data_IF_914056775359
#
_entry.id   IF_914056775359
#
_cell.length_a   1.000
_cell.length_b   1.000
_cell.length_c   1.000
_cell.angle_alpha   90.00
_cell.angle_beta   90.00
_cell.angle_gamma   90.00
#
_symmetry.space_group_name_H-M   'P 1'
#
loop_
_entity.id
_entity.type
_entity.pdbx_description
1 polymer ?
#
# COMPACT_ATOMS: atom_id res chain seq x y z
N UNK A 1 -16.98 38.16 -17.76
CA UNK A 1 -16.74 38.87 -16.11
C UNK A 1 -15.40 37.81 -15.80
N UNK A 2 -14.41 38.87 -15.31
CA UNK A 2 -13.10 38.16 -14.87
C UNK A 2 -13.28 37.54 -13.56
N UNK A 3 -12.12 37.15 -13.35
CA UNK A 3 -10.17 37.19 -13.20
C UNK A 3 -9.64 35.60 -13.15
N UNK A 4 -8.70 35.65 -13.65
CA UNK A 4 -7.80 35.02 -13.13
C UNK A 4 -7.37 33.19 -12.34
N UNK A 5 -6.26 33.05 -12.59
CA UNK A 5 -4.91 32.77 -13.07
C UNK A 5 -4.22 31.33 -12.79
N UNK A 6 -3.12 30.82 -13.85
CA UNK A 6 -2.31 29.82 -13.88
C UNK A 6 -2.14 28.55 -13.57
N UNK A 7 -1.37 27.84 -13.55
CA UNK A 7 -0.20 27.61 -14.57
C UNK A 7 -0.76 25.79 -15.55
N UNK A 8 -0.24 25.97 -16.69
CA UNK A 8 0.09 25.25 -17.18
C UNK A 8 1.56 24.58 -17.09
N UNK A 9 1.34 23.13 -16.74
CA UNK A 9 2.55 22.29 -16.67
C UNK A 9 2.65 21.51 -17.77
N UNK A 10 3.38 21.94 -19.06
CA UNK A 10 3.79 21.07 -20.30
C UNK A 10 4.51 19.52 -20.37
N UNK A 11 4.05 18.36 -20.67
CA UNK A 11 4.36 17.36 -20.72
C UNK A 11 5.41 17.43 -21.80
N UNK A 12 6.84 17.48 -21.61
CA UNK A 12 8.05 17.51 -22.61
C UNK A 12 8.27 15.83 -22.50
N UNK A 13 8.17 15.55 -23.69
CA UNK A 13 8.46 14.23 -24.50
C UNK A 13 10.12 14.76 -24.58
N UNK A 14 11.50 13.86 -24.29
CA UNK A 14 12.44 14.12 -24.81
C UNK A 14 13.23 12.43 -24.98
N UNK A 15 12.61 11.79 -26.29
CA UNK A 15 13.10 10.62 -26.82
C UNK A 15 14.53 10.77 -27.62
N UNK A 16 15.41 11.24 -26.84
CA UNK A 16 16.42 11.50 -27.89
C UNK A 16 16.82 10.02 -28.52
N UNK A 17 17.21 9.63 -29.47
CA UNK A 17 17.38 8.43 -30.26
C UNK A 17 19.13 8.66 -30.25
N UNK A 18 19.69 7.22 -29.27
CA UNK A 18 20.95 7.36 -29.68
C UNK A 18 21.38 5.89 -28.93
N UNK A 19 22.10 5.60 -30.30
CA UNK A 19 22.63 3.95 -30.04
C UNK A 19 23.40 3.73 -29.17
N UNK A 20 23.04 2.60 -27.96
CA UNK A 20 23.68 1.67 -27.57
C UNK A 20 22.74 1.90 -25.84
N UNK A 21 22.03 0.58 -25.72
CA UNK A 21 21.29 0.00 -25.15
C UNK A 21 19.97 0.83 -25.06
N UNK A 22 18.90 0.16 -24.97
CA UNK A 22 17.39 0.35 -24.67
C UNK A 22 17.35 0.41 -23.18
N UNK A 23 18.82 1.21 -22.29
CA UNK A 23 18.39 0.87 -20.99
C UNK A 23 16.61 2.21 -20.74
N UNK A 24 15.40 1.62 -20.42
CA UNK A 24 14.34 1.93 -20.00
C UNK A 24 14.49 2.57 -18.71
N UNK A 25 14.75 3.63 -18.42
CA UNK A 25 15.29 4.46 -16.98
C UNK A 25 13.89 4.05 -16.47
N UNK A 26 13.64 3.31 -15.68
CA UNK A 26 12.44 3.33 -14.50
C UNK A 26 12.71 4.56 -13.85
N UNK A 27 11.80 5.39 -14.08
CA UNK A 27 11.67 6.42 -13.26
C UNK A 27 11.66 5.99 -11.34
N UNK A 28 12.25 6.27 -10.80
CA UNK A 28 12.60 6.09 -9.22
C UNK A 28 10.95 5.65 -9.04
N UNK A 29 10.77 4.58 -8.47
CA UNK A 29 8.93 4.36 -7.46
C UNK A 29 9.23 5.31 -6.53
N UNK A 30 8.57 6.36 -6.72
CA UNK A 30 7.96 7.42 -5.57
C UNK A 30 7.70 5.73 -4.90
N UNK A 31 8.07 6.02 -2.73
CA UNK A 31 8.53 7.20 -2.57
C UNK A 31 9.36 6.82 -0.93
N UNK A 32 10.00 7.03 0.28
CA UNK A 32 9.84 6.83 1.29
C UNK A 32 8.53 6.97 1.71
N UNK A 33 7.80 5.49 2.45
CA UNK A 33 6.87 4.98 2.76
C UNK A 33 6.29 5.82 4.16
N UNK A 34 7.63 6.82 4.74
CA UNK A 34 7.25 7.30 6.04
C UNK A 34 6.53 8.76 5.33
N UNK A 35 6.32 9.32 4.49
CA UNK A 35 6.28 10.80 4.29
C UNK A 35 4.65 10.36 3.96
N UNK A 36 3.71 9.95 3.94
CA UNK A 36 1.89 9.97 3.69
C UNK A 36 1.84 8.64 5.13
N UNK A 37 2.48 8.77 5.77
CA UNK A 37 1.69 8.32 7.34
C UNK A 37 0.91 9.45 8.09
N UNK A 38 -0.26 8.80 8.41
CA UNK A 38 -1.51 9.60 9.29
C UNK A 38 -0.40 9.20 10.76
N UNK A 39 0.19 10.45 11.28
CA UNK A 39 0.50 9.87 12.77
C UNK A 39 -0.31 10.67 13.71
N UNK A 40 -1.37 9.93 13.76
CA UNK A 40 -2.30 10.32 14.63
C UNK A 40 -2.40 9.72 15.79
N UNK A 41 -2.72 10.05 16.67
CA UNK A 41 -2.41 9.77 18.09
C UNK A 41 -3.76 8.70 18.56
N UNK A 42 -4.36 8.22 17.58
CA UNK A 42 -5.14 6.91 18.19
C UNK A 42 -4.22 6.16 17.63
N UNK A 43 -3.99 4.36 18.79
CA UNK A 43 -3.22 3.60 19.06
C UNK A 43 -3.97 2.61 18.04
N UNK A 44 -5.47 2.72 17.67
CA UNK A 44 -5.99 1.57 17.25
C UNK A 44 -6.21 1.54 15.74
N UNK A 45 -5.36 2.72 15.21
CA UNK A 45 -5.11 2.78 13.76
C UNK A 45 -4.02 2.63 13.27
N UNK A 46 -3.76 1.63 11.85
CA UNK A 46 -2.78 2.04 10.95
C UNK A 46 -1.82 3.01 10.66
N UNK A 47 -1.20 3.22 10.05
CA UNK A 47 -0.66 4.70 9.36
C UNK A 47 -1.33 4.99 8.29
N UNK A 48 -2.44 4.20 7.65
CA UNK A 48 -3.25 5.48 6.65
C UNK A 48 -4.58 5.38 7.42
N UNK A 49 -4.86 5.47 8.81
CA UNK A 49 -6.05 5.59 9.80
C UNK A 49 -7.23 4.87 9.54
N UNK A 50 -6.74 3.17 8.91
CA UNK A 50 -7.96 1.99 8.89
C UNK A 50 -7.79 1.62 10.17
N UNK A 51 -9.44 0.76 10.73
CA UNK A 51 -9.65 0.33 11.64
C UNK A 51 -9.26 -1.45 11.70
N UNK A 52 -8.74 -1.63 12.38
CA UNK A 52 -8.00 -3.27 12.79
C UNK A 52 -9.55 -4.12 12.54
N UNK A 53 -9.42 -5.30 11.94
CA UNK A 53 -10.13 -6.05 12.13
C UNK A 53 -9.49 -7.87 12.36
N UNK A 54 -9.82 -8.18 13.55
CA UNK A 54 -9.37 -9.54 13.97
C UNK A 54 -9.12 -10.56 12.58
N UNK A 55 -8.42 -11.44 12.32
CA UNK A 55 -8.94 -12.63 10.72
C UNK A 55 -7.61 -13.82 11.93
N UNK A 56 -7.13 -14.56 10.73
CA UNK A 56 -6.60 -15.56 11.01
C UNK A 56 -4.82 -14.87 10.69
N UNK A 57 -4.38 -13.98 10.38
CA UNK A 57 -3.53 -13.27 10.88
C UNK A 57 -2.41 -13.27 11.54
N UNK A 58 -1.29 -13.13 11.89
CA UNK A 58 -0.26 -12.99 12.99
C UNK A 58 0.38 -12.39 13.13
N UNK A 59 0.65 -11.28 13.71
CA UNK A 59 1.73 -10.08 14.30
C UNK A 59 3.03 -10.62 14.25
N UNK A 60 3.23 -9.94 12.47
CA UNK A 60 4.70 -9.99 12.29
C UNK A 60 5.64 -8.75 12.50
N UNK A 61 6.75 -8.49 13.33
CA UNK A 61 7.40 -7.64 12.94
C UNK A 61 8.10 -7.23 11.39
N UNK A 62 8.42 -6.02 11.73
CA UNK A 62 9.00 -5.48 9.77
C UNK A 62 9.71 -4.04 10.16
N UNK A 63 10.92 -3.51 9.86
CA UNK A 63 11.23 -2.46 9.94
C UNK A 63 11.08 -1.96 8.26
N UNK A 64 11.33 -2.52 7.55
CA UNK A 64 11.08 -2.32 6.06
C UNK A 64 9.49 -3.08 5.26
N UNK A 65 9.17 -2.04 4.13
CA UNK A 65 8.15 -3.00 3.01
C UNK A 65 8.66 -4.53 3.03
N UNK A 66 10.17 -4.68 2.35
CA UNK A 66 10.46 -5.68 2.17
C UNK A 66 10.50 -7.54 2.87
N UNK A 67 10.32 -6.47 4.14
CA UNK A 67 10.43 -7.68 5.41
C UNK A 67 8.75 -8.81 5.34
N UNK A 68 7.47 -8.06 5.01
CA UNK A 68 6.29 -8.41 4.37
C UNK A 68 6.19 -9.17 3.04
N UNK A 69 7.13 -9.33 2.24
CA UNK A 69 7.26 -10.19 0.92
C UNK A 69 6.77 -11.26 1.19
N UNK A 70 7.19 -11.76 1.88
CA UNK A 70 7.12 -13.58 2.48
C UNK A 70 5.88 -14.19 2.79
N UNK A 71 5.10 -13.01 3.14
CA UNK A 71 3.23 -12.98 3.47
C UNK A 71 2.81 -12.64 2.60
N UNK A 72 1.13 -12.96 3.02
CA UNK A 72 0.10 -13.34 2.10
C UNK A 72 -1.16 -12.33 3.07
N UNK A 73 -2.35 -11.80 2.11
CA UNK A 73 -3.60 -11.49 2.97
C UNK A 73 -4.28 -12.67 4.16
N UNK A 74 -4.88 -12.36 4.84
CA UNK A 74 -5.28 -13.49 5.92
C UNK A 74 -6.58 -14.73 4.92
N UNK A 75 -6.48 -15.34 5.19
CA UNK A 75 -7.32 -16.35 4.39
C UNK A 75 -8.97 -15.70 4.67
N UNK A 76 -9.13 -14.82 5.99
CA UNK A 76 -10.71 -14.54 5.78
C UNK A 76 -10.57 -12.95 4.49
N UNK A 77 -9.46 -13.07 4.13
CA UNK A 77 -9.49 -11.97 3.19
C UNK A 77 -9.85 -12.05 1.81
N UNK A 78 -9.04 -13.20 1.29
CA UNK A 78 -8.72 -14.01 0.27
C UNK A 78 -9.84 -13.67 -0.91
N UNK A 79 -10.94 -13.85 -0.73
CA UNK A 79 -12.00 -13.27 -1.43
C UNK A 79 -12.55 -12.17 -0.78
N UNK A 80 -12.99 -10.90 -1.71
CA UNK A 80 -13.39 -10.20 -0.90
C UNK A 80 -15.04 -10.10 -1.08
N UNK A 81 -16.15 -9.99 -0.37
CA UNK A 81 -17.37 -9.93 -0.71
C UNK A 81 -17.64 -8.70 -1.32
N UNK A 82 -18.91 -8.49 -2.01
CA UNK A 82 -19.52 -8.00 -2.87
C UNK A 82 -19.38 -5.94 -2.45
N UNK A 83 -19.19 -5.48 -1.24
CA UNK A 83 -18.86 -4.32 -0.97
C UNK A 83 -17.14 -4.29 -0.24
N UNK A 84 -16.32 -5.04 -0.69
CA UNK A 84 -14.95 -4.98 -0.27
C UNK A 84 -14.05 -4.74 -1.42
N UNK A 85 -12.92 -4.29 -1.24
CA UNK A 85 -12.12 -3.99 -2.44
C UNK A 85 -10.85 -3.90 -1.75
N UNK A 86 -9.90 -5.02 -2.13
CA UNK A 86 -8.27 -4.76 -1.79
C UNK A 86 -7.96 -3.42 -1.77
N UNK A 87 -7.01 -2.91 -1.40
CA UNK A 87 -6.18 -1.58 -1.70
C UNK A 87 -5.39 -1.90 -3.11
N UNK A 88 -4.42 -0.83 -3.25
CA UNK A 88 -3.77 -1.36 -4.35
C UNK A 88 -2.03 -2.00 -3.52
N UNK A 89 -2.08 -1.83 -2.76
CA UNK A 89 -0.94 -2.67 -1.74
C UNK A 89 -1.62 -3.79 -1.26
N UNK A 90 -0.78 -5.30 -1.32
CA UNK A 90 -0.70 -6.49 -0.61
C UNK A 90 -0.04 -6.26 1.05
N UNK A 91 0.02 -7.09 1.63
CA UNK A 91 1.00 -7.20 2.33
C UNK A 91 2.28 -6.05 2.68
N UNK A 92 2.43 -4.91 3.67
CA UNK A 92 2.98 -4.17 3.29
C UNK A 92 3.72 -3.57 5.09
N UNK A 93 5.20 -3.20 5.02
CA UNK A 93 4.88 -2.44 6.44
C UNK A 93 4.36 -1.37 7.29
N UNK A 94 3.09 -1.59 8.46
CA UNK A 94 2.68 -0.78 8.93
C UNK A 94 3.96 0.22 9.38
N UNK A 95 4.34 1.21 9.29
CA UNK A 95 5.48 1.86 9.61
C UNK A 95 5.44 2.22 11.26
N UNK A 96 3.91 2.85 11.75
CA UNK A 96 3.19 3.35 13.04
C UNK A 96 3.80 2.48 13.80
N UNK A 97 2.90 1.26 13.61
CA UNK A 97 2.78 -0.24 14.36
C UNK A 97 4.37 -0.99 14.60
N UNK A 98 5.09 -0.98 13.40
CA UNK A 98 6.18 -1.99 12.85
C UNK A 98 5.80 -3.06 12.82
N UNK A 99 4.58 -3.51 11.93
CA UNK A 99 4.06 -4.75 11.87
C UNK A 99 3.62 -4.98 10.33
N UNK A 100 3.33 -6.25 10.18
CA UNK A 100 3.03 -6.62 8.35
C UNK A 100 1.60 -6.71 8.70
N UNK A 101 1.18 -5.63 7.41
CA UNK A 101 -0.40 -5.57 7.51
C UNK A 101 -0.61 -5.94 6.10
N UNK A 102 -1.90 -5.94 5.65
CA UNK A 102 -2.63 -5.66 4.93
C UNK A 102 -4.16 -4.67 5.12
N UNK A 103 -4.56 -3.98 3.96
CA UNK A 103 -5.68 -3.15 3.97
C UNK A 103 -6.59 -3.50 2.93
N UNK A 104 -8.03 -3.12 3.56
CA UNK A 104 -8.94 -3.07 2.14
C UNK A 104 -9.98 -1.91 2.40
N UNK A 105 -10.76 -1.89 1.49
CA UNK A 105 -11.44 -1.01 1.54
C UNK A 105 -12.96 -2.06 1.78
N UNK A 106 -14.14 -1.56 2.81
CA UNK A 106 -15.25 -2.10 3.25
C UNK A 106 -16.33 -1.25 3.28
N UNK A 107 -17.64 -1.30 2.04
CA UNK A 107 -17.78 -0.16 1.29
C UNK A 107 -17.74 1.49 2.21
N UNK A 108 -17.71 1.99 2.83
CA UNK A 108 -16.73 3.30 3.22
C UNK A 108 -15.68 3.07 4.04
N UNK A 109 -15.71 2.27 5.05
CA UNK A 109 -14.57 1.97 5.86
C UNK A 109 -13.08 1.22 5.12
N UNK A 110 -12.09 2.02 5.82
CA UNK A 110 -10.60 1.50 5.46
C UNK A 110 -10.74 0.69 6.52
N UNK A 111 -10.24 -0.58 6.47
CA UNK A 111 -9.75 -1.43 7.30
C UNK A 111 -8.59 -2.49 7.19
N UNK A 112 -7.55 -2.80 8.25
CA UNK A 112 -6.61 -3.39 8.02
C UNK A 112 -6.59 -4.71 9.00
N UNK A 113 -5.71 -5.89 8.37
CA UNK A 113 -5.57 -7.17 8.95
C UNK A 113 -4.24 -7.19 9.42
N UNK A 114 -3.45 -8.25 10.18
CA UNK A 114 -2.28 -8.81 10.30
C UNK A 114 -2.11 -9.72 9.08
N UNK A 115 -1.12 -9.86 8.35
CA UNK A 115 -0.67 -10.49 7.16
C UNK A 115 -0.45 -11.96 7.56
N UNK A 116 -0.46 -12.93 7.11
CA UNK A 116 -0.54 -14.62 7.15
C UNK A 116 0.99 -14.97 6.07
N UNK A 117 1.89 -15.56 6.88
CA UNK A 117 2.85 -16.41 5.97
C UNK A 117 2.87 -17.02 4.86
N UNK A 118 2.94 -16.83 3.48
CA UNK A 118 2.95 -17.44 2.46
C UNK A 118 3.17 -18.88 2.33
N UNK A 119 3.83 -19.80 3.39
CA UNK A 119 3.85 -20.94 3.30
C UNK A 119 2.66 -21.57 3.40
N UNK A 120 2.34 -22.56 2.67
CA UNK A 120 1.07 -23.03 2.24
C UNK A 120 -0.03 -22.40 2.13
N UNK A 121 0.05 -21.34 1.95
CA UNK A 121 -0.96 -20.06 1.45
C UNK A 121 -1.71 -20.75 0.33
N UNK A 122 -3.00 -20.82 0.57
CA UNK A 122 -3.61 -20.72 -0.98
C UNK A 122 -5.27 -20.28 -0.59
N UNK A 123 -5.49 -19.98 -1.61
CA UNK A 123 -6.98 -19.25 -1.40
C UNK A 123 -7.89 -20.92 -1.39
N UNK A 124 -8.63 -20.69 -0.65
CA UNK A 124 -9.94 -21.80 -0.55
C UNK A 124 -11.19 -21.74 -0.99
#
# INVERSE_FOLDING_TARGET
MHFNSTLQVTMLLLCSVSLLAASCIAAPRHANSILDCVMINNPRVDCYGARFVPTDGIRQQCMEHVDCYDYREPMAWCRPGPLQRWTNEGCHCDFKQQVCVMNRENEYELEYAYCRPAINWSCQ
#
